data_IF_155960771020
#
_entry.id   IF_155960771020
#
_cell.length_a   1.000
_cell.length_b   1.000
_cell.length_c   1.000
_cell.angle_alpha   90.00
_cell.angle_beta   90.00
_cell.angle_gamma   90.00
#
_symmetry.space_group_name_H-M   'P 1'
#
loop_
_entity.id
_entity.type
_entity.pdbx_description
1 polymer ?
#
# COMPACT_ATOMS: atom_id res chain seq x y z
N UNK A 1 -29.50 18.26 -19.20
CA UNK A 1 -28.89 17.18 -19.36
C UNK A 1 -28.34 17.01 -18.57
N UNK A 2 -28.40 15.78 -17.11
CA UNK A 2 -27.78 15.67 -16.40
C UNK A 2 -26.83 14.54 -16.54
N UNK A 3 -25.06 15.01 -16.07
CA UNK A 3 -24.04 13.90 -16.83
C UNK A 3 -24.35 12.59 -15.47
N UNK A 4 -24.72 11.78 -16.48
CA UNK A 4 -24.60 10.13 -15.82
C UNK A 4 -23.23 9.97 -15.08
N UNK A 5 -23.46 9.22 -13.60
CA UNK A 5 -22.34 9.21 -13.36
C UNK A 5 -21.80 7.84 -14.25
N UNK A 6 -20.36 8.34 -14.62
CA UNK A 6 -19.80 6.70 -15.09
C UNK A 6 -19.25 5.84 -14.38
N UNK A 7 -19.37 4.28 -14.87
CA UNK A 7 -19.04 3.07 -14.00
C UNK A 7 -17.81 3.96 -12.87
N UNK A 8 -17.40 2.76 -11.35
CA UNK A 8 -16.32 3.25 -10.72
C UNK A 8 -15.63 2.50 -11.37
N UNK A 9 -14.46 3.10 -12.17
CA UNK A 9 -13.18 2.69 -12.43
C UNK A 9 -12.50 1.50 -11.04
N UNK A 10 -12.52 0.46 -11.69
CA UNK A 10 -11.78 -0.66 -10.42
C UNK A 10 -10.57 0.07 -9.85
N UNK A 11 -10.82 0.04 -8.24
CA UNK A 11 -9.49 0.72 -7.54
C UNK A 11 -8.06 0.19 -8.43
N UNK A 12 -7.32 1.06 -8.99
CA UNK A 12 -6.58 0.40 -10.02
C UNK A 12 -5.13 -0.06 -9.19
N UNK A 13 -4.87 -1.08 -9.51
CA UNK A 13 -4.12 -2.10 -8.73
C UNK A 13 -2.43 -1.47 -8.34
N UNK A 14 -2.14 -0.48 -7.48
CA UNK A 14 -0.60 -0.05 -6.91
C UNK A 14 -0.18 -0.69 -6.91
N UNK A 15 1.16 -1.11 -8.09
CA UNK A 15 2.14 -1.39 -7.66
C UNK A 15 3.17 -1.48 -6.78
N UNK A 16 3.02 0.18 -6.55
CA UNK A 16 4.55 0.70 -5.44
C UNK A 16 3.37 1.62 -4.82
N UNK A 17 3.25 1.17 -3.55
CA UNK A 17 2.07 1.53 -2.50
C UNK A 17 2.96 2.69 -1.51
N UNK A 18 2.74 3.62 -0.96
CA UNK A 18 3.54 4.76 0.18
C UNK A 18 2.95 4.19 0.91
N UNK A 19 4.41 4.64 1.88
CA UNK A 19 3.97 4.08 3.78
C UNK A 19 3.04 5.40 4.28
N UNK A 20 3.81 6.69 3.38
CA UNK A 20 2.41 7.47 3.81
C UNK A 20 0.84 7.79 3.89
N UNK A 21 0.89 6.79 2.28
CA UNK A 21 -0.56 6.58 2.04
C UNK A 21 -1.06 5.69 3.12
N UNK A 22 -0.24 4.24 3.47
CA UNK A 22 -0.79 3.47 4.08
C UNK A 22 -1.16 4.26 5.61
N UNK A 23 -0.24 4.78 6.17
CA UNK A 23 -0.41 5.74 7.18
C UNK A 23 -1.60 6.25 7.52
N UNK A 24 -1.88 7.43 6.76
CA UNK A 24 -3.02 7.85 6.42
C UNK A 24 -4.01 6.94 7.15
N UNK A 25 -4.40 5.68 6.07
CA UNK A 25 -5.64 5.37 6.25
C UNK A 25 -5.90 4.18 6.89
N UNK A 26 -4.17 3.49 7.61
CA UNK A 26 -4.71 3.31 8.63
C UNK A 26 -4.37 4.11 10.52
N UNK A 27 -4.57 5.16 9.91
CA UNK A 27 -4.30 6.25 11.52
C UNK A 27 -3.12 5.87 12.00
N UNK A 28 -2.20 5.77 11.56
CA UNK A 28 -0.76 5.55 12.33
C UNK A 28 -0.37 6.48 12.91
N UNK A 29 0.16 6.31 13.51
CA UNK A 29 0.76 8.04 14.68
C UNK A 29 2.05 8.68 13.46
N UNK A 30 2.45 8.06 13.00
CA UNK A 30 3.64 8.14 12.30
C UNK A 30 3.91 6.71 11.02
N UNK A 31 5.12 6.53 9.86
CA UNK A 31 5.59 6.20 9.28
C UNK A 31 6.33 4.90 9.50
N UNK A 32 7.37 5.56 10.84
CA UNK A 32 7.87 4.69 11.30
C UNK A 32 6.89 3.27 12.13
N UNK A 33 6.09 4.16 13.20
CA UNK A 33 5.02 2.92 13.24
C UNK A 33 4.40 2.62 12.41
N UNK A 34 3.87 2.86 11.28
CA UNK A 34 2.86 1.88 10.01
C UNK A 34 4.20 0.37 9.82
N UNK A 35 5.55 0.66 9.48
CA UNK A 35 6.30 0.15 8.84
C UNK A 35 6.93 -0.77 10.20
N UNK A 36 6.68 -0.48 11.30
CA UNK A 36 6.87 -1.87 12.36
C UNK A 36 6.04 -2.45 12.36
N UNK A 37 4.57 -1.96 12.01
CA UNK A 37 3.65 -3.14 11.73
C UNK A 37 3.56 -3.99 11.04
N UNK A 38 4.06 -3.47 9.68
CA UNK A 38 4.11 -4.25 8.83
C UNK A 38 5.89 -5.20 8.28
N UNK A 39 6.22 -4.92 9.61
CA UNK A 39 7.96 -5.77 9.18
C UNK A 39 7.32 -7.17 9.38
N UNK A 40 6.69 -7.95 10.62
CA UNK A 40 6.18 -9.26 10.82
C UNK A 40 5.47 -9.56 8.90
N UNK A 41 5.61 -8.78 8.78
CA UNK A 41 3.97 -9.45 7.68
C UNK A 41 5.16 -10.26 6.34
N UNK A 42 6.41 -10.04 5.97
CA UNK A 42 7.88 -9.95 5.67
C UNK A 42 7.22 -9.27 4.19
N UNK A 43 6.86 -8.24 3.93
CA UNK A 43 6.36 -6.78 3.02
C UNK A 43 8.14 -6.35 2.31
N UNK A 44 7.54 -6.85 0.53
CA UNK A 44 9.25 -6.36 0.09
C UNK A 44 8.62 -4.82 -0.14
N UNK A 45 9.69 -3.83 0.26
CA UNK A 45 9.97 -2.12 0.36
C UNK A 45 10.53 -1.85 -1.44
N UNK A 46 10.26 -0.60 -1.60
CA UNK A 46 10.70 -0.09 -2.77
C UNK A 46 10.88 1.49 -2.80
N UNK A 47 11.71 2.38 -3.18
CA UNK A 47 12.02 3.28 -3.06
C UNK A 47 13.55 3.51 -2.08
N UNK A 48 13.30 5.16 -2.15
CA UNK A 48 14.54 5.61 -1.46
C UNK A 48 13.72 5.63 0.11
N UNK A 49 14.36 5.10 1.25
CA UNK A 49 14.22 4.94 2.20
C UNK A 49 12.95 3.65 3.25
N UNK A 50 13.22 2.62 1.69
CA UNK A 50 11.88 2.04 2.27
C UNK A 50 10.44 3.12 2.27
N UNK A 51 10.01 4.23 1.58
CA UNK A 51 8.79 4.86 1.96
C UNK A 51 7.91 4.46 1.25
N UNK A 52 7.87 2.78 0.07
CA UNK A 52 6.71 2.20 -0.83
C UNK A 52 6.63 0.81 -0.71
N UNK A 53 5.62 0.52 -0.58
CA UNK A 53 5.72 -1.47 -0.33
C UNK A 53 5.60 -1.11 -1.89
N UNK A 54 6.51 -2.05 -2.42
CA UNK A 54 5.97 -3.28 -3.71
C UNK A 54 5.19 -4.73 -3.75
N UNK A 55 3.70 -4.00 -3.64
CA UNK A 55 2.74 -4.76 -3.65
C UNK A 55 2.99 -5.93 -4.47
N UNK A 56 3.06 -6.40 -5.64
CA UNK A 56 3.66 -6.85 -6.49
C UNK A 56 4.63 -8.51 -5.87
N UNK A 57 6.23 -8.25 -5.72
CA UNK A 57 6.71 -8.83 -4.53
C UNK A 57 6.11 -9.54 -3.22
N UNK A 58 5.39 -8.35 -2.82
CA UNK A 58 4.75 -8.59 -1.30
C UNK A 58 3.96 -9.45 -1.40
N UNK A 59 2.90 -9.80 -2.42
CA UNK A 59 2.15 -10.69 -2.82
C UNK A 59 2.48 -11.87 -3.33
N UNK A 60 4.26 -12.10 -3.77
CA UNK A 60 4.78 -13.33 -3.81
C UNK A 60 5.33 -13.93 -2.34
N UNK A 61 5.64 -13.09 -1.70
CA UNK A 61 5.69 -13.53 -0.14
C UNK A 61 4.82 -14.05 0.62
N UNK A 62 3.58 -12.99 0.63
CA UNK A 62 2.72 -13.48 1.16
C UNK A 62 1.87 -14.97 1.33
N UNK A 63 2.05 -14.81 -0.23
CA UNK A 63 2.05 -16.62 -0.55
C UNK A 63 2.16 -17.74 0.09
N UNK A 64 3.14 -17.30 0.47
CA UNK A 64 4.17 -18.58 1.83
C UNK A 64 3.46 -18.05 2.66
N UNK A 65 2.74 -17.77 3.43
CA UNK A 65 1.73 -17.91 4.67
C UNK A 65 0.46 -18.60 3.71
#
# INVERSE_FOLDING_TARGET
MSPTPGPPKPQSFRPALPISYLQAELAFEGEAACRAFLEPLGLAYTGPDNASIDCRLSLAQLSAF
#
